data_IF_527323965784
#
_entry.id   IF_527323965784
#
_cell.length_a   1.000
_cell.length_b   1.000
_cell.length_c   1.000
_cell.angle_alpha   90.00
_cell.angle_beta   90.00
_cell.angle_gamma   90.00
#
_symmetry.space_group_name_H-M   'P 1'
#
loop_
_entity.id
_entity.type
_entity.pdbx_description
1 polymer ?
#
# COMPACT_ATOMS: atom_id res chain seq x y z
N UNK A 1 17.97 -7.72 -4.02
CA UNK A 1 17.12 -6.68 -3.88
C UNK A 1 18.43 -5.57 -3.05
N UNK A 2 18.03 -4.34 -4.19
CA UNK A 2 19.30 -3.52 -3.81
C UNK A 2 19.36 -2.74 -2.19
N UNK A 3 20.66 -1.94 -1.42
CA UNK A 3 20.33 -1.34 -0.37
C UNK A 3 18.84 -1.31 0.75
N UNK A 4 18.77 -2.60 0.65
CA UNK A 4 18.48 -3.63 2.36
C UNK A 4 19.91 -4.13 3.30
N UNK A 5 19.34 -3.63 4.56
CA UNK A 5 20.76 -4.34 5.38
C UNK A 5 20.28 -6.18 5.66
N UNK A 6 21.43 -6.92 5.01
CA UNK A 6 21.50 -8.29 5.01
C UNK A 6 21.53 -8.48 6.16
N UNK A 7 20.64 -9.27 6.40
CA UNK A 7 20.29 -10.66 7.70
C UNK A 7 21.28 -11.62 7.61
N UNK A 8 21.53 -12.30 6.67
CA UNK A 8 22.28 -13.74 6.17
C UNK A 8 22.12 -13.67 4.69
N UNK A 9 23.27 -14.14 3.83
CA UNK A 9 23.17 -14.30 2.87
C UNK A 9 22.08 -13.70 1.70
N UNK A 10 21.33 -14.26 0.78
CA UNK A 10 20.80 -13.30 0.04
C UNK A 10 18.98 -13.19 0.81
N UNK A 11 19.21 -13.22 1.95
CA UNK A 11 17.98 -12.49 2.96
C UNK A 11 18.06 -11.20 3.11
N UNK A 12 17.54 -10.50 2.66
CA UNK A 12 17.29 -8.73 3.31
C UNK A 12 16.45 -8.63 4.23
N UNK A 13 16.83 -7.77 4.99
CA UNK A 13 15.64 -7.06 6.18
C UNK A 13 14.71 -6.02 5.05
N UNK A 14 13.47 -6.57 5.18
CA UNK A 14 11.79 -6.11 5.26
C UNK A 14 11.43 -5.60 5.86
N UNK A 15 11.69 -5.61 7.14
CA UNK A 15 11.27 -5.09 8.63
C UNK A 15 10.65 -3.71 8.09
N UNK A 16 11.19 -2.62 7.86
CA UNK A 16 10.96 -1.12 7.49
C UNK A 16 9.72 -1.27 6.62
N UNK A 17 9.42 -1.87 5.42
CA UNK A 17 8.61 -2.03 4.41
C UNK A 17 7.25 -2.42 4.83
N UNK A 18 7.52 -3.79 5.69
CA UNK A 18 5.97 -4.65 5.99
C UNK A 18 5.43 -2.91 7.34
N UNK A 19 6.70 -2.44 7.70
CA UNK A 19 5.70 -1.40 8.67
C UNK A 19 5.36 -0.17 8.01
N UNK A 20 5.98 0.19 6.69
CA UNK A 20 5.26 1.02 6.31
C UNK A 20 3.98 0.88 5.63
N UNK A 21 3.78 -0.42 4.91
CA UNK A 21 2.42 -1.01 4.34
C UNK A 21 1.75 -0.51 5.40
N UNK A 22 1.86 -1.34 7.07
CA UNK A 22 0.60 -1.37 7.54
C UNK A 22 0.05 0.21 8.16
N UNK A 23 1.25 1.29 7.96
CA UNK A 23 1.02 2.58 8.44
C UNK A 23 -0.55 3.28 7.35
N UNK A 24 -0.37 2.64 6.13
CA UNK A 24 -1.19 2.95 5.24
C UNK A 24 -2.51 2.16 5.39
N UNK A 25 -2.52 1.75 6.48
CA UNK A 25 -3.83 0.51 6.73
C UNK A 25 -4.54 0.05 5.62
N UNK A 26 -3.69 -1.19 5.20
CA UNK A 26 -4.51 -2.01 4.04
C UNK A 26 -5.43 -2.61 4.14
N UNK A 27 -6.64 -2.12 4.86
CA UNK A 27 -8.17 -2.64 4.63
C UNK A 27 -9.15 -1.88 4.91
N UNK A 28 -10.49 -2.50 4.57
CA UNK A 28 -11.49 -1.75 4.02
C UNK A 28 -11.94 -0.57 5.08
N UNK A 29 -11.96 0.41 5.16
CA UNK A 29 -12.51 1.11 6.08
C UNK A 29 -13.77 1.97 5.47
N UNK A 30 -15.00 1.39 6.48
CA UNK A 30 -16.73 1.84 6.28
C UNK A 30 -17.34 2.09 7.08
N UNK A 31 -18.36 2.64 7.26
CA UNK A 31 -18.72 3.32 8.40
C UNK A 31 -20.25 2.40 8.28
N UNK A 32 -20.94 1.80 7.05
CA UNK A 32 -21.77 0.67 7.33
C UNK A 32 -21.65 -0.21 7.86
N UNK A 33 -22.96 -0.61 8.77
CA UNK A 33 -23.30 -1.42 9.62
C UNK A 33 -23.61 -2.67 8.52
N UNK A 34 -23.01 -3.67 9.68
CA UNK A 34 -22.64 -5.20 9.05
C UNK A 34 -24.15 -6.07 8.74
N UNK A 35 -24.71 -5.64 8.21
CA UNK A 35 -26.57 -6.36 7.73
C UNK A 35 -26.53 -7.65 7.44
N UNK A 36 -25.28 -8.25 6.93
CA UNK A 36 -25.02 -9.42 6.74
C UNK A 36 -24.98 -9.64 5.13
N UNK A 37 -25.33 -8.27 4.40
CA UNK A 37 -25.40 -8.19 2.75
C UNK A 37 -23.77 -7.75 2.73
N UNK A 38 -23.54 -8.25 1.19
CA UNK A 38 -22.57 -7.77 0.22
C UNK A 38 -22.23 -6.06 0.46
N UNK A 39 -20.93 -5.76 0.17
CA UNK A 39 -21.06 -4.33 -0.54
C UNK A 39 -21.00 -4.00 -1.74
N UNK A 40 -22.15 -3.14 -2.32
CA UNK A 40 -22.08 -3.37 -4.04
C UNK A 40 -21.15 -2.67 -4.62
N UNK A 41 -20.96 -2.96 -5.81
CA UNK A 41 -19.69 -1.81 -6.37
C UNK A 41 -19.50 -2.79 -7.88
N UNK A 42 -20.19 -1.68 -9.19
CA UNK A 42 -19.87 -1.84 -10.10
C UNK A 42 -18.70 -2.35 -10.82
N UNK A 43 -19.15 -2.87 -11.67
CA UNK A 43 -18.24 -3.59 -12.45
C UNK A 43 -17.24 -2.26 -13.32
N UNK A 44 -17.54 -1.25 -13.37
CA UNK A 44 -16.41 0.28 -13.98
C UNK A 44 -15.56 0.88 -12.90
N UNK A 45 -16.40 0.49 -11.32
CA UNK A 45 -15.39 0.86 -10.06
C UNK A 45 -14.58 -0.40 -9.41
N UNK A 46 -15.42 -1.82 -10.21
CA UNK A 46 -13.95 -2.96 -9.64
C UNK A 46 -12.90 -2.49 -10.78
N UNK A 47 -12.94 -2.09 -11.88
CA UNK A 47 -12.46 -2.08 -13.10
C UNK A 47 -10.98 -0.99 -12.73
N UNK A 48 -11.57 -0.13 -11.74
CA UNK A 48 -10.30 0.43 -11.65
C UNK A 48 -9.24 0.04 -10.41
N UNK A 49 -9.53 -1.07 -9.71
CA UNK A 49 -8.26 -1.79 -8.67
C UNK A 49 -7.74 -2.56 -9.96
N UNK A 50 -7.83 -3.00 -11.06
CA UNK A 50 -7.07 -3.44 -11.79
C UNK A 50 -5.48 -2.90 -12.24
N UNK A 51 -4.52 -3.71 -11.70
CA UNK A 51 -2.70 -3.42 -12.35
C UNK A 51 -2.65 -2.68 -10.85
N UNK A 52 -3.65 -3.29 -9.89
CA UNK A 52 -2.91 -2.49 -8.19
C UNK A 52 -3.03 -3.50 -7.41
N UNK A 53 -4.05 -4.51 -6.98
CA UNK A 53 -4.34 -5.32 -6.43
C UNK A 53 -3.54 -6.59 -6.58
N UNK A 54 -2.59 -6.76 -7.62
CA UNK A 54 -1.96 -7.96 -8.12
C UNK A 54 -0.54 -7.88 -7.82
N UNK A 55 -0.22 -6.69 -7.23
CA UNK A 55 0.96 -6.04 -6.11
C UNK A 55 1.12 -7.93 -5.23
N UNK A 56 2.40 -8.46 -5.28
CA UNK A 56 3.01 -9.76 -4.93
C UNK A 56 4.01 -9.08 -3.35
N UNK A 57 3.79 -7.77 -3.28
CA UNK A 57 4.77 -6.92 -2.24
C UNK A 57 5.95 -7.93 -1.80
N UNK A 58 6.68 -7.94 -3.19
CA UNK A 58 7.87 -8.52 -3.02
C UNK A 58 9.36 -7.57 -2.83
N UNK A 59 9.08 -6.29 -2.80
CA UNK A 59 10.01 -5.00 -2.66
C UNK A 59 10.52 -4.75 -3.80
N UNK A 60 10.65 -5.28 -5.29
CA UNK A 60 11.62 -5.02 -6.22
C UNK A 60 11.62 -3.81 -6.81
N UNK A 61 10.47 -3.31 -6.82
CA UNK A 61 10.13 -2.04 -7.06
C UNK A 61 10.90 -0.77 -6.18
N UNK A 62 10.62 -0.93 -4.83
CA UNK A 62 11.30 -0.01 -3.86
C UNK A 62 12.62 -0.06 -3.50
N UNK A 63 12.74 -1.70 -3.98
CA UNK A 63 14.49 -1.62 -3.63
C UNK A 63 15.32 -1.15 -4.93
N UNK A 64 14.61 -1.28 -6.34
CA UNK A 64 15.28 -0.44 -7.31
C UNK A 64 15.30 0.90 -7.34
N UNK A 65 14.49 1.80 -6.42
CA UNK A 65 13.79 3.18 -6.52
C UNK A 65 15.01 3.62 -5.83
N UNK A 66 15.95 4.68 -6.16
CA UNK A 66 17.22 5.76 -5.32
C UNK A 66 16.23 6.55 -4.52
N UNK A 67 15.65 6.91 -4.83
CA UNK A 67 14.74 7.72 -3.46
C UNK A 67 14.73 6.99 -2.33
N UNK A 68 13.89 5.56 -2.06
CA UNK A 68 14.10 4.57 -1.39
C UNK A 68 15.29 4.20 -0.61
N UNK A 69 16.38 4.36 -1.40
CA UNK A 69 17.64 4.35 -0.84
C UNK A 69 18.11 5.03 0.05
N UNK A 70 18.06 6.32 -0.59
CA UNK A 70 18.55 7.41 0.14
C UNK A 70 17.68 7.97 1.58
N UNK A 71 16.00 7.79 1.38
CA UNK A 71 15.12 8.67 2.47
C UNK A 71 14.10 7.32 2.72
N UNK A 72 14.45 5.87 2.42
CA UNK A 72 13.68 4.79 2.88
C UNK A 72 12.78 5.31 4.53
N UNK A 73 13.49 5.70 5.42
CA UNK A 73 13.05 6.15 6.58
C UNK A 73 11.93 6.63 6.91
N UNK A 74 11.70 8.00 5.63
CA UNK A 74 10.67 8.74 5.82
C UNK A 74 9.63 8.34 4.66
N UNK A 75 10.06 8.34 3.26
CA UNK A 75 9.42 8.40 1.64
C UNK A 75 9.20 6.50 1.86
N UNK A 76 7.65 6.17 1.75
CA UNK A 76 6.84 5.13 2.01
C UNK A 76 7.47 4.55 0.79
N UNK A 77 8.27 4.61 -0.51
CA UNK A 77 8.41 3.38 -1.56
C UNK A 77 7.28 3.58 -2.21
N UNK A 78 7.26 3.00 -3.99
CA UNK A 78 6.42 2.66 -4.71
C UNK A 78 5.33 1.42 -4.64
N UNK A 79 5.98 0.15 -3.64
CA UNK A 79 5.21 -0.76 -3.36
C UNK A 79 3.84 -0.38 -2.57
N UNK A 80 4.32 0.86 -1.50
CA UNK A 80 3.57 1.00 -0.45
C UNK A 80 2.26 2.41 -0.51
N UNK A 81 2.93 2.91 -1.41
CA UNK A 81 2.18 4.13 -2.53
C UNK A 81 1.09 3.73 -3.23
N UNK A 82 1.28 2.60 -3.92
CA UNK A 82 0.52 1.98 -4.91
C UNK A 82 -0.32 0.92 -4.26
N UNK A 83 -0.07 0.48 -3.08
CA UNK A 83 -1.31 -0.15 -1.79
C UNK A 83 -2.28 1.02 -1.10
N UNK A 84 -1.13 2.49 -1.11
CA UNK A 84 -2.09 3.07 -0.66
C UNK A 84 -3.27 3.65 -1.36
N UNK A 85 -3.04 3.95 -3.00
CA UNK A 85 -3.73 4.61 -4.05
C UNK A 85 -4.76 2.93 -4.35
N UNK A 86 -4.27 2.27 -4.23
CA UNK A 86 -5.22 0.80 -4.34
C UNK A 86 -6.70 0.82 -3.05
N UNK A 87 -6.48 1.64 -2.27
CA UNK A 87 -7.17 1.71 -1.01
C UNK A 87 -8.33 3.00 -1.48
N UNK A 88 -7.47 4.44 -1.80
CA UNK A 88 -7.94 5.19 -2.14
C UNK A 88 -8.85 5.76 -3.36
N UNK A 89 -8.97 4.76 -4.30
CA UNK A 89 -10.05 4.78 -5.30
C UNK A 89 -11.07 3.77 -5.05
N UNK A 90 -11.10 2.61 -3.94
CA UNK A 90 -11.66 1.86 -3.94
C UNK A 90 -13.14 2.12 -3.69
N UNK A 91 -14.36 1.92 -4.55
CA UNK A 91 -15.58 3.38 -4.06
C UNK A 91 -16.02 2.75 -3.18
N UNK A 92 -15.94 1.51 -2.42
CA UNK A 92 -16.17 0.63 -0.73
C UNK A 92 -15.84 1.66 0.42
N UNK A 93 -14.51 1.75 0.02
CA UNK A 93 -13.94 2.65 1.14
C UNK A 93 -14.18 4.15 0.81
N UNK A 94 -14.68 4.71 2.76
CA UNK A 94 -15.09 5.73 2.91
C UNK A 94 -14.06 6.99 3.29
N UNK A 95 -12.95 6.44 3.50
CA UNK A 95 -11.80 7.04 4.42
C UNK A 95 -10.86 7.58 3.26
N UNK A 96 -10.92 8.20 2.22
CA UNK A 96 -10.42 8.91 1.24
C UNK A 96 -9.60 10.00 1.58
N UNK A 97 -10.08 10.91 2.46
CA UNK A 97 -9.51 12.01 3.09
C UNK A 97 -8.12 11.76 4.17
N UNK A 98 -8.72 10.90 4.83
CA UNK A 98 -7.55 10.36 5.61
C UNK A 98 -6.54 9.80 5.19
N UNK A 99 -6.50 8.45 4.40
CA UNK A 99 -5.60 8.34 3.04
C UNK A 99 -5.02 9.34 2.65
N UNK A 100 -5.52 9.92 2.09
CA UNK A 100 -4.77 11.40 1.15
C UNK A 100 -3.77 11.97 2.34
N UNK A 101 -3.82 12.24 3.59
CA UNK A 101 -3.16 13.00 4.38
C UNK A 101 -2.20 11.96 4.78
N UNK A 102 -2.52 10.70 5.50
CA UNK A 102 -1.53 9.45 5.65
C UNK A 102 -0.01 9.80 4.67
N UNK A 103 -0.82 9.80 3.77
CA UNK A 103 0.59 9.67 2.02
C UNK A 103 1.26 11.23 1.79
N UNK A 104 0.69 12.11 2.46
CA UNK A 104 1.35 13.52 2.01
C UNK A 104 1.46 14.24 3.47
N UNK A 105 1.93 13.20 4.87
CA UNK A 105 2.30 14.10 5.87
C UNK A 105 3.27 13.00 6.51
N UNK A 106 2.95 12.42 5.42
CA UNK A 106 4.45 10.71 6.31
C UNK A 106 6.17 11.61 5.94
#
# INVERSE_FOLDING_TARGET
MPHLKVLKDLIGDLSTLFKQYESVEPWLKNSKKDDGKENLQSRKDRAKLDGFYECIMCACCSTACPSYWWNGDKYLGPAVLLQAYRWIIDSRDEERKERLKKVAEN
#
